data_IF_783243772491
#
_entry.id   IF_783243772491
#
_cell.length_a   1.000
_cell.length_b   1.000
_cell.length_c   1.000
_cell.angle_alpha   90.00
_cell.angle_beta   90.00
_cell.angle_gamma   90.00
#
_symmetry.space_group_name_H-M   'P 1'
#
loop_
_entity.id
_entity.type
_entity.pdbx_description
1 polymer ?
#
# COMPACT_ATOMS: atom_id res chain seq x y z
N UNK A 1 -9.38 -6.17 -5.44
CA UNK A 1 -8.48 -5.52 -4.48
C UNK A 1 -8.38 -4.90 -3.90
N UNK A 2 -8.49 -3.91 -2.69
CA UNK A 2 -8.16 -2.03 -2.81
C UNK A 2 -7.03 -2.65 -1.85
N UNK A 3 -6.05 -1.69 -1.71
CA UNK A 3 -4.90 -1.73 -1.03
C UNK A 3 -4.53 0.04 -1.12
N UNK A 4 -4.94 0.39 0.59
CA UNK A 4 -4.70 1.42 1.00
C UNK A 4 -2.90 2.05 1.32
N UNK A 5 -2.57 3.23 1.32
CA UNK A 5 -1.24 3.82 1.79
C UNK A 5 -1.23 3.17 3.05
N UNK A 6 -1.93 3.68 4.15
CA UNK A 6 -2.07 3.41 5.68
C UNK A 6 -1.40 2.00 6.07
N UNK A 7 -1.87 0.47 5.25
CA UNK A 7 -1.54 -0.62 5.17
C UNK A 7 -0.35 -0.83 5.64
N UNK A 8 0.57 -0.32 4.92
CA UNK A 8 2.34 -0.38 4.37
C UNK A 8 2.84 0.54 5.26
N UNK A 9 2.40 1.75 6.03
CA UNK A 9 3.07 3.15 6.40
C UNK A 9 3.48 2.97 7.56
N UNK A 10 4.76 3.16 7.98
CA UNK A 10 5.74 3.32 9.36
C UNK A 10 5.17 4.02 10.14
N UNK A 11 4.73 4.86 9.86
CA UNK A 11 4.17 6.32 10.70
C UNK A 11 2.74 5.69 11.33
N UNK A 12 2.28 4.80 11.05
CA UNK A 12 1.12 4.40 11.02
C UNK A 12 0.96 3.08 11.75
N UNK A 13 -0.08 3.50 13.24
CA UNK A 13 -0.14 2.37 14.24
C UNK A 13 -0.74 1.02 13.43
N UNK A 14 -1.08 0.05 14.35
CA UNK A 14 -2.09 -1.10 13.19
C UNK A 14 -3.64 -0.52 13.77
N UNK A 15 -3.97 0.20 15.06
CA UNK A 15 -5.31 0.24 14.94
C UNK A 15 -5.50 1.54 13.71
N UNK A 16 -4.69 2.44 13.59
CA UNK A 16 -5.01 3.28 12.45
C UNK A 16 -4.82 3.07 10.89
N UNK A 17 -4.28 1.39 11.00
CA UNK A 17 -4.53 1.07 9.33
C UNK A 17 -3.02 -0.22 9.38
N UNK A 18 -1.93 0.18 9.70
CA UNK A 18 -1.10 -0.66 9.19
C UNK A 18 -0.76 -1.96 9.16
N UNK A 19 -1.15 -3.07 8.49
CA UNK A 19 -1.01 -4.19 8.14
C UNK A 19 0.37 -5.05 8.08
N UNK A 20 1.73 -4.85 7.93
CA UNK A 20 2.63 -5.06 7.94
C UNK A 20 3.45 -4.94 9.19
N UNK A 21 4.51 -5.65 9.28
CA UNK A 21 5.29 -5.68 10.75
C UNK A 21 6.01 -4.55 10.10
N UNK A 22 6.94 -3.64 11.66
CA UNK A 22 7.80 -2.59 11.22
C UNK A 22 8.49 -2.36 10.48
N UNK A 23 9.60 -3.72 10.22
CA UNK A 23 10.84 -3.86 9.78
C UNK A 23 10.50 -4.01 8.42
N UNK A 24 9.17 -4.24 8.07
CA UNK A 24 8.80 -4.01 6.85
C UNK A 24 7.68 -2.90 6.14
N UNK A 25 7.71 -2.36 7.09
CA UNK A 25 6.63 -0.97 6.90
C UNK A 25 7.73 0.01 6.15
N UNK A 26 7.18 1.03 5.31
CA UNK A 26 7.76 1.71 4.58
C UNK A 26 7.48 3.67 4.87
N UNK A 27 8.64 4.10 5.00
CA UNK A 27 8.67 5.76 5.80
C UNK A 27 8.10 6.14 4.46
N UNK A 28 7.12 7.41 4.49
CA UNK A 28 6.62 8.34 3.30
C UNK A 28 6.24 7.77 2.45
N UNK A 29 5.45 6.61 2.62
CA UNK A 29 4.63 6.30 1.14
C UNK A 29 4.16 7.09 0.39
N UNK A 30 4.29 6.69 -0.69
CA UNK A 30 3.76 7.17 -1.98
C UNK A 30 3.08 6.33 -2.89
N UNK A 31 1.91 6.81 -3.45
CA UNK A 31 1.24 5.58 -4.43
C UNK A 31 1.92 5.54 -5.84
N UNK A 32 2.09 6.13 -6.22
CA UNK A 32 3.25 6.10 -7.39
C UNK A 32 4.30 4.74 -7.09
N UNK A 33 4.84 4.69 -6.01
CA UNK A 33 5.92 3.60 -5.55
C UNK A 33 5.27 1.94 -5.65
N UNK A 34 3.50 2.02 -4.46
CA UNK A 34 2.33 1.05 -4.65
C UNK A 34 2.66 1.25 -5.85
N UNK A 35 2.18 1.51 -6.93
CA UNK A 35 1.73 0.96 -8.17
C UNK A 35 2.85 0.95 -9.01
N UNK A 36 4.09 1.38 -8.79
CA UNK A 36 5.60 0.45 -9.87
C UNK A 36 5.63 -0.85 -9.04
N UNK A 37 5.75 -1.26 -8.07
CA UNK A 37 5.68 -2.38 -7.54
C UNK A 37 4.67 -3.42 -7.94
N UNK A 38 3.16 -2.86 -7.59
CA UNK A 38 2.36 -3.66 -8.20
C UNK A 38 3.01 -3.92 -9.91
N UNK A 39 3.10 -3.00 -10.80
CA UNK A 39 3.24 -3.57 -12.39
C UNK A 39 4.80 -4.49 -12.22
N UNK A 40 5.51 -4.48 -11.39
CA UNK A 40 7.00 -5.14 -11.19
C UNK A 40 6.46 -6.58 -10.95
N UNK A 41 5.14 -6.94 -9.84
CA UNK A 41 4.98 -8.12 -9.95
C UNK A 41 3.89 -8.68 -10.85
N UNK A 42 4.07 -7.91 -12.08
CA UNK A 42 2.88 -8.09 -13.13
C UNK A 42 1.57 -8.04 -13.01
N UNK A 43 1.01 -7.40 -12.19
CA UNK A 43 -0.30 -6.53 -12.11
C UNK A 43 -0.68 -5.67 -12.41
N UNK A 44 -1.90 -5.66 -12.86
CA UNK A 44 -2.08 -4.23 -13.18
C UNK A 44 -3.23 -3.00 -12.26
N UNK A 45 -2.54 -2.54 -11.56
CA UNK A 45 -2.76 -2.08 -10.86
C UNK A 45 -3.57 -0.26 -11.11
N UNK A 46 -5.31 0.21 -10.97
CA UNK A 46 -5.68 1.38 -11.16
C UNK A 46 -5.41 2.02 -10.07
N UNK A 47 -5.17 3.66 -10.21
CA UNK A 47 -5.08 4.39 -9.15
C UNK A 47 -6.57 5.34 -9.14
N UNK A 48 -6.40 5.09 -7.63
CA UNK A 48 -7.39 6.41 -7.42
C UNK A 48 -7.40 7.41 -6.53
N UNK A 49 -6.96 8.86 -6.97
CA UNK A 49 -6.13 10.02 -6.40
C UNK A 49 -7.27 10.23 -5.29
N UNK A 50 -8.63 10.31 -5.35
CA UNK A 50 -9.38 11.17 -5.13
C UNK A 50 -10.13 10.32 -3.64
N UNK A 51 -10.10 9.51 -3.37
CA UNK A 51 -10.29 8.46 -2.39
C UNK A 51 -9.30 8.85 -0.47
N UNK A 52 -10.22 8.78 -0.13
CA UNK A 52 -10.08 8.96 1.57
C UNK A 52 -10.10 7.47 2.06
N UNK A 53 -9.37 7.23 3.00
CA UNK A 53 -9.30 6.49 3.83
C UNK A 53 -10.24 6.36 5.15
N UNK A 54 -11.40 5.75 5.27
CA UNK A 54 -12.31 5.81 6.66
C UNK A 54 -11.69 6.52 8.12
N UNK A 55 -10.81 5.37 8.41
CA UNK A 55 -9.72 6.29 9.33
C UNK A 55 -9.21 6.87 9.38
N UNK A 56 -8.95 7.60 8.14
CA UNK A 56 -8.71 8.66 8.29
C UNK A 56 -9.48 9.86 7.18
N UNK A 57 -10.63 10.23 7.15
CA UNK A 57 -11.57 10.64 6.03
C UNK A 57 -10.88 11.82 6.20
N UNK A 58 -10.30 12.99 6.63
CA UNK A 58 -10.03 14.43 6.40
C UNK A 58 -8.93 14.27 5.48
N UNK A 59 -7.93 13.16 5.63
CA UNK A 59 -7.14 12.90 4.09
C UNK A 59 -6.66 12.23 2.88
N UNK A 60 -6.84 13.42 1.79
CA UNK A 60 -7.08 12.55 0.79
C UNK A 60 -5.38 11.64 0.66
N UNK A 61 -5.67 10.57 0.79
CA UNK A 61 -4.47 9.81 0.43
C UNK A 61 -4.43 8.69 -0.80
N UNK A 62 -5.83 8.47 -1.38
CA UNK A 62 -6.15 7.79 -2.67
C UNK A 62 -6.06 6.35 -2.07
N UNK A 63 -6.27 5.60 -3.14
CA UNK A 63 -5.95 4.02 -2.81
C UNK A 63 -5.77 3.17 -4.44
N UNK A 64 -5.35 2.04 -4.19
CA UNK A 64 -4.64 1.69 -5.42
C UNK A 64 -6.27 0.15 -5.57
N UNK A 65 -6.73 0.14 -6.72
CA UNK A 65 -7.21 -1.37 -6.37
C UNK A 65 -6.53 -2.14 -7.81
N UNK A 66 -6.55 -3.67 -7.79
CA UNK A 66 -6.16 -4.61 -8.26
C UNK A 66 -6.49 -5.79 -8.50
N UNK A 67 -6.47 -6.58 -9.59
CA UNK A 67 -7.13 -7.89 -9.89
C UNK A 67 -6.16 -8.57 -8.92
N UNK A 68 -6.32 -9.26 -8.18
CA UNK A 68 -5.64 -10.26 -7.28
C UNK A 68 -6.27 -10.78 -6.30
N UNK A 69 -6.17 -12.39 -6.91
CA UNK A 69 -6.80 -13.37 -5.89
C UNK A 69 -5.94 -13.94 -4.44
N UNK A 70 -4.69 -14.05 -4.40
CA UNK A 70 -4.16 -13.94 -3.21
C UNK A 70 -4.23 -13.72 -2.13
N UNK A 71 -3.29 -13.92 -1.30
CA UNK A 71 -3.25 -13.46 0.24
C UNK A 71 -2.93 -12.35 0.31
N UNK A 72 -3.46 -11.11 0.62
CA UNK A 72 -3.08 -9.69 0.87
C UNK A 72 -2.37 -9.51 1.33
N UNK A 73 -2.32 -9.82 2.46
CA UNK A 73 -1.02 -9.61 3.50
C UNK A 73 0.57 -10.26 2.96
N UNK A 74 0.13 -11.21 2.16
CA UNK A 74 1.40 -11.75 1.54
C UNK A 74 1.81 -10.75 0.34
N UNK A 75 0.94 -10.02 -0.49
CA UNK A 75 1.08 -8.97 -1.35
C UNK A 75 1.33 -7.75 -1.00
N UNK A 76 1.12 -7.09 0.25
CA UNK A 76 1.53 -6.18 1.11
C UNK A 76 3.08 -6.48 1.31
N UNK A 77 3.40 -7.65 2.01
CA UNK A 77 5.07 -7.58 2.29
C UNK A 77 5.77 -7.72 0.52
N UNK A 78 5.41 -7.98 -0.15
CA UNK A 78 5.54 -8.17 -1.53
C UNK A 78 5.93 -6.80 -1.86
N UNK A 79 5.51 -5.96 -2.23
CA UNK A 79 5.15 -4.55 -2.10
C UNK A 79 6.11 -4.18 -1.34
N UNK A 80 6.30 -3.71 -0.26
CA UNK A 80 7.48 -3.37 0.93
C UNK A 80 8.54 -3.92 0.28
N UNK A 81 8.93 -5.04 0.28
CA UNK A 81 9.89 -5.03 -0.02
C UNK A 81 10.48 -4.87 -1.40
N UNK A 82 9.70 -4.71 -2.21
CA UNK A 82 9.83 -4.11 -3.93
C UNK A 82 10.08 -2.82 -3.96
N UNK A 83 9.78 -2.17 -3.11
CA UNK A 83 9.98 -0.69 -2.70
C UNK A 83 11.09 -0.29 -2.12
N UNK A 84 11.58 -0.92 -1.03
CA UNK A 84 12.49 -1.12 -0.27
C UNK A 84 14.01 -1.43 -1.16
N UNK A 85 13.85 -2.42 -1.98
CA UNK A 85 14.72 -3.18 -2.76
C UNK A 85 15.34 -1.85 -4.05
N UNK A 86 14.66 -0.41 -3.98
CA UNK A 86 14.92 0.83 -5.05
C UNK A 86 15.35 1.68 -3.84
N UNK A 87 15.67 1.22 -2.75
CA UNK A 87 16.55 2.12 -1.49
C UNK A 87 18.15 1.77 -1.93
#
# INVERSE_FOLDING_TARGET
MIIWPAYIDKKKSRKEGRRVPEDLAIENVKLKDIEKALKKLGLEPKVYRDKRYPRQHWEICGCIEVDYKGNKLQLLKEICKTIKRKE
#
